data_IF_199853153171
#
_entry.id   IF_199853153171
#
_cell.length_a   1.000
_cell.length_b   1.000
_cell.length_c   1.000
_cell.angle_alpha   90.00
_cell.angle_beta   90.00
_cell.angle_gamma   90.00
#
_symmetry.space_group_name_H-M   'P 1'
#
loop_
_entity.id
_entity.type
_entity.pdbx_description
1 polymer ?
#
# COMPACT_ATOMS: atom_id res chain seq x y z
N UNK A 1 14.95 -3.58 -13.35
CA UNK A 1 14.30 -4.62 -13.69
C UNK A 1 14.25 -5.66 -13.60
N UNK A 2 12.94 -6.08 -13.23
CA UNK A 2 13.60 -8.11 -13.05
C UNK A 2 13.63 -8.69 -14.61
N UNK A 3 14.76 -9.53 -14.77
CA UNK A 3 14.97 -10.32 -16.01
C UNK A 3 14.85 -12.20 -15.57
N UNK A 4 14.50 -12.59 -16.07
CA UNK A 4 14.87 -13.97 -16.24
C UNK A 4 15.53 -14.90 -17.70
N UNK A 5 16.55 -15.70 -17.56
CA UNK A 5 17.76 -15.92 -18.41
C UNK A 5 18.32 -14.39 -19.06
N UNK A 6 18.65 -13.24 -18.91
CA UNK A 6 19.15 -12.35 -19.43
C UNK A 6 17.90 -11.50 -20.40
N UNK A 7 16.63 -11.97 -20.59
CA UNK A 7 15.80 -11.64 -20.85
C UNK A 7 14.78 -11.03 -19.95
N UNK A 8 13.88 -9.79 -20.46
CA UNK A 8 12.94 -8.76 -19.66
C UNK A 8 12.03 -10.23 -19.26
N UNK A 9 11.24 -10.11 -18.12
CA UNK A 9 10.02 -10.50 -17.75
C UNK A 9 8.81 -10.03 -18.21
N UNK A 10 8.78 -10.39 -19.32
CA UNK A 10 6.96 -9.96 -20.39
C UNK A 10 5.66 -10.37 -18.82
N UNK A 11 5.78 -11.19 -17.78
CA UNK A 11 4.16 -10.72 -17.50
C UNK A 11 4.83 -11.74 -15.81
N UNK A 12 4.42 -11.20 -14.15
CA UNK A 12 4.36 -11.71 -13.27
C UNK A 12 3.42 -12.44 -12.83
N UNK A 13 2.31 -12.58 -13.64
CA UNK A 13 0.83 -13.42 -13.42
C UNK A 13 1.15 -14.86 -12.81
N UNK A 14 1.67 -15.42 -13.50
CA UNK A 14 1.60 -17.02 -13.51
C UNK A 14 2.59 -17.22 -12.00
N UNK A 15 3.60 -16.50 -11.82
CA UNK A 15 4.48 -16.95 -11.11
C UNK A 15 3.80 -16.07 -9.53
N UNK A 16 3.24 -15.14 -9.89
CA UNK A 16 2.03 -14.41 -8.50
C UNK A 16 0.94 -15.32 -8.08
N UNK A 17 0.28 -16.27 -9.11
CA UNK A 17 -0.39 -17.18 -8.97
C UNK A 17 -0.24 -18.52 -7.85
N UNK A 18 0.55 -19.03 -8.48
CA UNK A 18 1.38 -19.87 -8.02
C UNK A 18 2.06 -19.33 -6.50
N UNK A 19 2.13 -18.30 -5.98
CA UNK A 19 2.95 -17.92 -5.05
C UNK A 19 1.80 -17.74 -3.85
N UNK A 20 0.37 -17.25 -4.40
CA UNK A 20 -1.10 -17.33 -3.80
C UNK A 20 -1.08 -18.69 -3.29
N UNK A 21 -1.32 -19.50 -3.64
CA UNK A 21 -1.48 -20.94 -3.86
C UNK A 21 -0.35 -21.37 -2.87
N UNK A 22 0.56 -21.52 -3.40
CA UNK A 22 1.42 -22.00 -2.14
C UNK A 22 1.67 -21.50 -0.73
N UNK A 23 1.15 -19.80 -0.24
CA UNK A 23 1.04 -18.78 0.82
C UNK A 23 -0.69 -19.31 0.99
N UNK A 24 -0.93 -20.57 0.72
CA UNK A 24 -2.68 -20.65 0.96
C UNK A 24 -3.68 -19.30 1.36
N UNK A 25 -2.97 -18.54 0.39
CA UNK A 25 -4.01 -17.44 0.33
C UNK A 25 -5.70 -17.30 -0.81
N UNK A 26 -6.33 -16.35 -0.28
CA UNK A 26 -7.23 -16.27 -1.75
C UNK A 26 -7.20 -16.15 -2.83
N UNK A 27 -7.67 -16.86 -3.84
CA UNK A 27 -7.37 -16.88 -5.41
C UNK A 27 -7.58 -15.21 -5.76
N UNK A 28 -8.37 -14.16 -4.88
CA UNK A 28 -8.42 -12.99 -5.36
C UNK A 28 -7.16 -11.79 -5.25
N UNK A 29 -6.50 -12.34 -4.46
CA UNK A 29 -5.06 -12.12 -4.14
C UNK A 29 -4.01 -11.78 -5.18
N UNK A 30 -4.37 -10.21 -5.79
CA UNK A 30 -3.40 -9.76 -7.13
C UNK A 30 -2.32 -8.92 -6.46
N UNK A 31 -1.28 -8.56 -7.45
CA UNK A 31 -0.45 -7.76 -7.26
C UNK A 31 -0.95 -5.77 -6.92
N UNK A 32 -2.65 -5.97 -7.00
CA UNK A 32 -3.18 -4.80 -6.41
C UNK A 32 -3.45 -5.12 -5.26
N UNK A 33 -3.51 -5.67 -4.62
CA UNK A 33 -3.43 -6.16 -3.47
C UNK A 33 -2.38 -6.32 -2.48
N UNK A 34 -1.22 -6.08 -2.92
CA UNK A 34 0.02 -5.98 -2.36
C UNK A 34 0.52 -5.07 -2.25
N UNK A 35 -0.12 -3.63 -3.41
CA UNK A 35 -0.18 -1.93 -3.26
C UNK A 35 -1.07 -1.80 -2.22
N UNK A 36 -2.25 -2.37 -2.25
CA UNK A 36 -2.79 -1.56 -1.26
C UNK A 36 -2.35 -1.72 0.12
N UNK A 37 -1.48 -2.92 0.69
CA UNK A 37 -0.90 -3.21 1.58
C UNK A 37 0.21 -2.56 2.10
N UNK A 38 0.74 -2.13 0.85
CA UNK A 38 1.49 -0.63 0.60
C UNK A 38 1.46 0.44 1.18
N UNK A 39 0.27 0.94 0.80
CA UNK A 39 -0.10 2.36 1.01
C UNK A 39 -0.42 1.93 2.11
N UNK A 40 -1.47 1.41 3.13
CA UNK A 40 -1.73 0.81 4.53
C UNK A 40 -0.43 0.95 5.37
N UNK A 41 0.27 0.55 4.80
CA UNK A 41 1.53 0.74 5.51
C UNK A 41 2.25 1.72 6.07
N UNK A 42 3.02 2.43 4.91
CA UNK A 42 3.24 3.97 4.53
C UNK A 42 2.52 4.75 5.55
N UNK A 43 1.28 4.92 4.92
CA UNK A 43 0.17 5.92 5.79
C UNK A 43 0.15 5.55 7.59
N UNK A 44 0.30 4.04 7.49
CA UNK A 44 0.21 4.03 8.94
C UNK A 44 1.38 4.44 10.04
N UNK A 45 2.77 4.66 9.06
CA UNK A 45 3.80 4.41 9.25
C UNK A 45 4.07 6.66 9.36
N UNK A 46 2.89 6.93 9.43
CA UNK A 46 2.71 8.50 9.06
C UNK A 46 3.85 9.46 8.33
N UNK A 47 4.06 8.66 7.21
CA UNK A 47 4.73 9.34 5.96
C UNK A 47 3.71 10.12 4.84
N UNK A 48 3.56 11.24 4.94
CA UNK A 48 2.52 12.49 4.34
C UNK A 48 2.04 11.25 3.53
N UNK A 49 1.07 11.81 2.89
CA UNK A 49 -0.25 11.71 1.91
C UNK A 49 0.40 11.72 0.35
N UNK A 50 1.03 12.77 0.34
CA UNK A 50 1.53 13.13 -1.11
C UNK A 50 2.78 12.41 -1.30
N UNK A 51 3.94 12.14 -0.27
CA UNK A 51 4.86 11.27 -0.55
C UNK A 51 4.66 9.53 -0.71
N UNK A 52 3.73 9.39 -0.01
CA UNK A 52 2.57 8.13 -0.55
C UNK A 52 2.51 8.03 -2.20
N UNK A 53 1.60 8.82 -2.48
CA UNK A 53 1.11 9.28 -3.79
C UNK A 53 2.00 9.19 -4.70
N UNK A 54 2.87 9.91 -4.51
CA UNK A 54 4.32 9.96 -5.70
C UNK A 54 4.86 9.09 -5.76
N UNK A 55 5.29 8.04 -4.35
CA UNK A 55 5.91 6.66 -4.54
C UNK A 55 4.97 5.71 -5.72
N UNK A 56 3.69 6.00 -4.93
CA UNK A 56 2.54 4.33 -5.78
C UNK A 56 2.38 5.25 -7.22
N UNK A 57 2.70 6.48 -7.28
CA UNK A 57 2.10 6.87 -9.08
C UNK A 57 0.68 6.94 -8.77
N UNK A 58 0.14 7.56 -8.13
CA UNK A 58 -1.28 7.86 -8.00
C UNK A 58 -1.73 9.02 -7.39
N UNK A 59 -2.90 9.74 -7.22
CA UNK A 59 -3.31 11.20 -6.64
C UNK A 59 -3.30 11.04 -5.14
N UNK A 60 -2.76 12.09 -4.77
CA UNK A 60 -2.37 12.30 -3.20
C UNK A 60 -3.90 12.56 -3.03
N UNK A 61 -5.68 12.82 -3.54
CA UNK A 61 -6.94 12.65 -3.10
C UNK A 61 -7.07 10.81 -2.92
N UNK A 62 -6.43 10.15 -4.07
CA UNK A 62 -6.71 8.81 -3.76
C UNK A 62 -6.57 8.11 -2.44
N UNK A 63 -5.04 8.57 -1.85
CA UNK A 63 -4.71 7.86 -0.91
C UNK A 63 -5.67 8.78 -0.12
N UNK A 64 -5.60 9.79 0.31
CA UNK A 64 -6.35 10.30 1.54
C UNK A 64 -7.50 10.02 1.77
N UNK A 65 -8.58 9.60 0.24
CA UNK A 65 -9.86 8.85 0.27
C UNK A 65 -9.94 7.20 0.89
N UNK A 66 -8.93 6.70 0.36
CA UNK A 66 -8.95 5.09 0.66
C UNK A 66 -8.00 4.64 2.05
N UNK A 67 -7.06 5.65 2.53
CA UNK A 67 -6.03 5.23 3.56
C UNK A 67 -5.99 6.55 4.67
N UNK A 68 -6.32 7.55 4.64
CA UNK A 68 -6.04 8.88 5.24
C UNK A 68 -6.63 8.48 6.86
N UNK A 69 -7.46 7.61 6.90
CA UNK A 69 -8.04 7.43 7.90
C UNK A 69 -7.19 6.60 8.99
N UNK A 70 -5.84 5.77 8.16
CA UNK A 70 -4.94 4.97 8.90
C UNK A 70 -3.56 5.82 9.07
N UNK A 71 -3.91 6.71 9.29
CA UNK A 71 -2.45 8.41 9.52
C UNK A 71 -2.87 8.31 11.30
N UNK A 72 -2.35 8.05 11.97
CA UNK A 72 -1.64 7.49 13.66
C UNK A 72 -1.61 9.13 14.35
N UNK A 73 -1.02 9.65 13.76
CA UNK A 73 -0.67 11.09 13.82
C UNK A 73 -1.86 12.11 13.94
N UNK A 74 -2.71 12.38 13.00
CA UNK A 74 -4.10 12.92 13.42
C UNK A 74 -4.90 12.44 14.86
N UNK A 75 -4.89 11.34 14.80
CA UNK A 75 -5.87 10.61 16.04
C UNK A 75 -5.19 11.21 17.62
N UNK A 76 -3.68 11.41 17.29
CA UNK A 76 -3.46 11.90 18.57
C UNK A 76 -3.59 13.26 18.92
N UNK A 77 -2.85 14.26 17.66
CA UNK A 77 -3.69 15.63 17.83
C UNK A 77 -4.85 15.55 17.85
N UNK A 78 -5.57 15.29 17.46
CA UNK A 78 -7.20 15.78 17.40
C UNK A 78 -7.57 14.93 19.16
N UNK A 79 -7.32 14.17 19.67
CA UNK A 79 -7.03 13.49 21.17
C UNK A 79 -6.53 14.68 21.89
N UNK A 80 -5.45 14.92 21.79
CA UNK A 80 -4.79 16.52 22.55
C UNK A 80 -5.29 17.38 22.04
N UNK A 81 -6.07 17.75 21.14
CA UNK A 81 -6.66 19.00 20.69
C UNK A 81 -7.89 19.18 21.61
N UNK A 82 -8.74 18.01 21.88
CA UNK A 82 -10.52 17.66 22.74
C UNK A 82 -9.75 17.86 24.75
N UNK A 83 -8.75 17.30 24.89
CA UNK A 83 -8.10 16.97 25.97
C UNK A 83 -7.54 18.49 26.85
N UNK A 84 -7.21 19.33 26.25
CA UNK A 84 -6.70 20.67 27.03
C UNK A 84 -7.77 21.15 27.33
N UNK A 85 -7.75 21.07 28.63
CA UNK A 85 -9.07 22.45 29.68
C UNK A 85 -8.13 22.90 30.39
#
# INVERSE_FOLDING_TARGET
>A
MVTFNGEPVQSVKVALGRAVTLAKLDAGVTAYTLRHSCASWLVTKGLPTRKVADFLGTSEQMIIEHYGHLASDYQDEAALAIGRK
#
